data_IF_763562202182
#
_entry.id   IF_763562202182
#
_cell.length_a   1.000
_cell.length_b   1.000
_cell.length_c   1.000
_cell.angle_alpha   90.00
_cell.angle_beta   90.00
_cell.angle_gamma   90.00
#
_symmetry.space_group_name_H-M   'P 1'
#
loop_
_entity.id
_entity.type
_entity.pdbx_description
1 polymer ?
#
# COMPACT_ATOMS: atom_id res chain seq x y z
N UNK A 1 1.81 -19.21 5.21
CA UNK A 1 1.90 -17.97 3.76
C UNK A 1 3.06 -17.58 3.03
N UNK A 2 3.81 -16.89 3.79
CA UNK A 2 5.16 -16.60 3.43
C UNK A 2 6.25 -17.60 2.19
N UNK A 3 6.08 -18.31 2.85
CA UNK A 3 6.79 -19.41 1.99
C UNK A 3 6.55 -19.57 0.39
N UNK A 4 4.88 -19.59 0.43
CA UNK A 4 4.33 -19.63 -1.09
C UNK A 4 5.36 -18.43 -1.83
N UNK A 5 4.86 -17.29 -1.53
CA UNK A 5 5.66 -15.98 -2.13
C UNK A 5 6.67 -16.16 -2.51
N UNK A 6 7.80 -16.68 -1.42
CA UNK A 6 8.99 -16.17 -1.58
C UNK A 6 9.85 -17.32 -2.70
N UNK A 7 8.47 -18.86 -3.20
CA UNK A 7 9.09 -18.98 -4.24
C UNK A 7 8.71 -18.95 -5.41
N UNK A 8 8.07 -17.68 -5.55
CA UNK A 8 7.23 -17.08 -6.36
C UNK A 8 8.48 -15.71 -7.37
N UNK A 9 9.41 -15.62 -6.49
CA UNK A 9 10.05 -14.68 -7.08
C UNK A 9 10.80 -14.35 -8.15
N UNK A 10 11.13 -15.97 -8.94
CA UNK A 10 11.32 -15.80 -9.88
C UNK A 10 9.98 -15.36 -11.06
N UNK A 11 9.02 -15.26 -10.90
CA UNK A 11 7.89 -14.39 -11.43
C UNK A 11 7.29 -13.36 -10.84
N UNK A 12 7.70 -12.01 -11.06
CA UNK A 12 7.95 -10.62 -10.20
C UNK A 12 6.16 -10.71 -10.24
N UNK A 13 5.62 -10.73 -11.24
CA UNK A 13 3.96 -10.44 -11.46
C UNK A 13 3.17 -11.42 -10.65
N UNK A 14 3.44 -12.34 -10.12
CA UNK A 14 2.59 -13.20 -9.73
C UNK A 14 3.07 -12.93 -7.72
N UNK A 15 4.14 -12.56 -7.30
CA UNK A 15 4.37 -12.39 -6.34
C UNK A 15 4.00 -10.80 -6.10
N UNK A 16 3.67 -9.73 -7.25
CA UNK A 16 2.68 -8.81 -6.29
C UNK A 16 1.64 -8.83 -6.42
N UNK A 17 0.64 -9.70 -7.05
CA UNK A 17 -0.60 -9.94 -6.88
C UNK A 17 -1.10 -10.78 -5.96
N UNK A 18 0.49 -11.85 -5.46
CA UNK A 18 -0.26 -12.55 -4.33
C UNK A 18 -0.39 -11.69 -3.13
N UNK A 19 0.47 -10.51 -3.21
CA UNK A 19 0.75 -9.51 -2.01
C UNK A 19 -0.70 -8.27 -2.34
N UNK A 20 -1.11 -8.34 -3.40
CA UNK A 20 -2.00 -7.39 -3.51
C UNK A 20 -3.50 -8.11 -3.25
N UNK A 21 -3.93 -9.49 -3.34
CA UNK A 21 -4.84 -10.34 -2.65
C UNK A 21 -4.40 -10.32 -1.69
N UNK A 22 -3.58 -10.89 -0.92
CA UNK A 22 -3.31 -11.15 0.81
C UNK A 22 -3.80 -9.63 1.33
N UNK A 23 -3.28 -8.45 0.94
CA UNK A 23 -3.82 -7.32 1.54
C UNK A 23 -5.31 -7.00 1.14
N UNK A 24 -5.56 -7.33 0.28
CA UNK A 24 -7.40 -7.36 0.08
C UNK A 24 -7.67 -7.63 1.05
N UNK A 25 -7.62 -9.34 1.04
CA UNK A 25 -8.08 -10.27 2.48
C UNK A 25 -7.97 -8.95 3.79
N UNK A 26 -6.60 -9.03 4.27
CA UNK A 26 -6.36 -8.39 5.79
C UNK A 26 -7.15 -7.03 5.64
N UNK A 27 -7.83 -6.16 4.73
CA UNK A 27 -8.56 -5.40 4.88
C UNK A 27 -10.02 -5.49 4.92
N UNK A 28 -10.49 -6.51 4.37
CA UNK A 28 -11.51 -7.23 5.03
C UNK A 28 -11.89 -7.45 6.26
N UNK A 29 -10.62 -8.25 6.69
CA UNK A 29 -10.73 -8.60 7.87
C UNK A 29 -10.70 -7.53 9.47
N UNK A 30 -10.95 -6.27 8.65
CA UNK A 30 -10.71 -5.13 9.72
C UNK A 30 -11.26 -5.22 10.38
N UNK A 31 -11.13 -5.18 12.00
CA UNK A 31 -12.49 -4.60 12.78
C UNK A 31 -12.88 -3.11 12.55
N UNK A 32 -14.21 -2.88 12.32
CA UNK A 32 -14.62 -1.62 11.85
C UNK A 32 -15.31 -1.12 12.97
N UNK A 33 -15.30 -1.45 14.26
CA UNK A 33 -16.00 -1.26 15.44
C UNK A 33 -15.55 -0.54 16.42
N UNK A 34 -14.30 0.66 15.93
CA UNK A 34 -13.56 1.36 17.03
C UNK A 34 -12.55 1.95 15.87
N UNK A 35 -12.32 3.23 15.40
CA UNK A 35 -10.83 4.09 14.53
C UNK A 35 -9.72 3.69 15.15
N UNK A 36 -9.76 3.13 16.61
CA UNK A 36 -8.32 2.37 17.33
C UNK A 36 -7.76 1.15 16.31
N UNK A 37 -9.10 0.50 16.58
CA UNK A 37 -8.99 -1.47 15.65
C UNK A 37 -7.98 -0.88 14.39
N UNK A 38 -9.53 -0.01 13.41
CA UNK A 38 -8.68 0.50 11.98
C UNK A 38 -7.42 0.57 12.13
N UNK A 39 -7.37 1.63 12.95
CA UNK A 39 -5.75 1.85 12.64
C UNK A 39 -4.38 1.19 13.15
N UNK A 40 -5.07 0.22 14.62
CA UNK A 40 -3.97 -0.82 14.46
C UNK A 40 -3.90 -1.44 13.20
N UNK A 41 -5.03 -2.30 12.85
CA UNK A 41 -5.00 -3.10 11.53
C UNK A 41 -4.12 -2.60 10.34
N UNK A 42 -4.56 -1.21 9.59
CA UNK A 42 -4.04 -0.60 8.62
C UNK A 42 -2.57 -0.42 9.07
N UNK A 43 -2.23 -0.46 10.35
CA UNK A 43 -0.32 -0.57 10.47
C UNK A 43 0.04 -1.84 10.48
N UNK A 44 -0.88 -3.16 10.88
CA UNK A 44 -0.65 -4.67 10.48
C UNK A 44 -0.03 -4.20 9.33
N UNK A 45 -0.82 -4.56 8.20
CA UNK A 45 -1.23 -4.29 6.88
C UNK A 45 0.35 -3.66 6.13
N UNK A 46 0.51 -2.33 6.76
CA UNK A 46 1.48 -1.62 6.08
C UNK A 46 3.03 -2.26 6.09
N UNK A 47 2.88 -2.43 7.79
CA UNK A 47 4.49 -3.51 7.88
C UNK A 47 4.77 -4.82 7.37
N UNK A 48 3.27 -5.34 7.20
CA UNK A 48 3.59 -6.94 6.22
C UNK A 48 3.75 -6.60 4.78
N UNK A 49 3.11 -5.94 4.30
CA UNK A 49 3.77 -5.30 3.26
C UNK A 49 4.62 -4.86 2.91
N UNK A 50 6.21 -4.31 3.70
CA UNK A 50 6.89 -3.68 3.80
C UNK A 50 7.98 -4.30 3.80
N UNK A 51 7.66 -6.02 4.77
CA UNK A 51 8.07 -6.99 4.74
C UNK A 51 8.35 -7.97 3.31
N UNK A 52 7.35 -7.81 2.64
CA UNK A 52 7.37 -7.97 1.01
C UNK A 52 7.90 -7.61 0.13
N UNK A 53 7.84 -5.85 0.13
CA UNK A 53 8.81 -5.23 -0.51
C UNK A 53 10.52 -5.20 -0.59
N UNK A 54 10.54 -5.60 0.72
CA UNK A 54 11.97 -6.05 1.05
C UNK A 54 12.42 -7.37 0.78
N UNK A 55 11.99 -8.05 0.21
CA UNK A 55 12.14 -9.39 -0.46
C UNK A 55 11.98 -8.98 -1.85
N UNK A 56 11.44 -8.45 -2.66
CA UNK A 56 11.20 -7.94 -3.99
C UNK A 56 12.57 -7.76 -4.45
N UNK A 57 13.52 -6.28 -3.51
CA UNK A 57 14.36 -5.53 -3.74
C UNK A 57 13.70 -5.10 -5.17
N UNK A 58 12.82 -4.77 -5.89
CA UNK A 58 12.39 -3.65 -6.88
C UNK A 58 11.86 -2.21 -6.33
N UNK A 59 12.46 -1.58 -6.99
CA UNK A 59 11.98 -0.16 -6.50
C UNK A 59 10.61 -0.18 -7.38
N UNK A 60 9.87 -0.70 -8.55
CA UNK A 60 9.03 -0.39 -9.33
C UNK A 60 7.40 -1.38 -7.91
N UNK A 61 7.96 -2.40 -7.57
CA UNK A 61 7.13 -3.04 -6.96
C UNK A 61 6.89 -2.22 -5.98
N UNK A 62 8.04 -1.55 -4.76
CA UNK A 62 7.68 -1.11 -3.76
C UNK A 62 6.70 -0.02 -3.84
N UNK A 63 6.57 1.39 -5.00
CA UNK A 63 5.83 2.22 -5.38
C UNK A 63 4.49 1.27 -5.38
N UNK A 64 4.34 0.75 -6.61
CA UNK A 64 2.82 -0.10 -7.11
C UNK A 64 2.48 -0.16 -5.32
N UNK A 65 3.17 -1.34 -4.20
CA UNK A 65 2.53 -1.90 -3.62
C UNK A 65 1.70 -0.51 -2.47
N UNK A 66 2.81 0.34 -2.27
CA UNK A 66 2.18 0.70 -1.25
C UNK A 66 1.29 2.02 -1.67
N UNK A 67 1.37 2.21 -3.28
CA UNK A 67 0.05 2.94 -4.03
C UNK A 67 -1.10 2.40 -3.86
N UNK A 68 -1.30 1.29 -3.79
CA UNK A 68 -2.13 0.16 -3.40
C UNK A 68 -2.65 -0.10 -2.44
N UNK A 69 -2.03 0.20 -1.50
CA UNK A 69 -1.87 0.14 0.07
C UNK A 69 -2.92 1.66 0.11
N UNK A 70 -2.58 2.59 -0.44
CA UNK A 70 -3.16 3.59 -0.28
C UNK A 70 -4.31 4.14 -0.94
N UNK A 71 -5.00 3.30 -2.09
CA UNK A 71 -5.77 3.12 -2.47
C UNK A 71 -7.27 2.26 -1.73
N UNK A 72 -6.48 1.43 -1.30
CA UNK A 72 -7.55 0.32 -0.52
C UNK A 72 -8.15 1.25 0.96
N UNK A 73 -7.14 2.17 1.59
CA UNK A 73 -7.09 3.12 2.80
C UNK A 73 -8.01 4.23 2.60
N UNK A 74 -8.39 4.41 1.22
CA UNK A 74 -9.07 5.72 0.42
C UNK A 74 -10.24 5.49 0.52
N UNK A 75 -10.37 4.33 -0.15
CA UNK A 75 -11.35 3.61 -0.42
C UNK A 75 -12.24 2.62 0.92
N UNK A 76 -11.58 2.75 1.88
CA UNK A 76 -12.06 2.09 2.83
C UNK A 76 -13.59 2.60 3.61
N UNK A 77 -14.40 1.65 3.62
CA UNK A 77 -15.31 2.21 4.85
C UNK A 77 -15.68 1.38 6.43
N UNK A 78 -15.80 2.18 7.04
CA UNK A 78 -15.64 3.27 7.57
C UNK A 78 -14.86 4.77 7.33
N UNK A 79 -14.65 5.79 6.73
CA UNK A 79 -14.19 7.10 6.11
C UNK A 79 -12.92 7.18 6.99
N UNK A 80 -11.86 7.08 6.54
CA UNK A 80 -11.13 7.23 7.25
C UNK A 80 -11.07 8.79 7.70
N UNK A 81 -11.15 10.03 6.94
CA UNK A 81 -11.33 11.20 7.19
C UNK A 81 -11.80 11.76 8.20
N UNK A 82 -12.77 10.44 9.13
CA UNK A 82 -12.89 11.06 10.29
C UNK A 82 -11.71 10.83 11.56
N UNK A 83 -10.71 10.32 11.62
CA UNK A 83 -9.83 9.95 11.85
C UNK A 83 -8.45 10.60 11.72
N UNK A 84 -8.28 12.12 12.35
CA UNK A 84 -6.97 12.67 12.23
C UNK A 84 -5.63 11.54 11.97
N UNK A 85 -5.63 10.19 13.11
CA UNK A 85 -4.61 9.84 12.78
C UNK A 85 -4.29 8.64 11.80
N UNK A 86 -5.38 8.13 11.24
CA UNK A 86 -5.74 7.74 9.79
C UNK A 86 -4.81 8.64 8.47
N UNK A 87 -5.61 9.51 8.83
CA UNK A 87 -5.33 10.68 7.72
C UNK A 87 -3.98 11.20 7.28
N UNK A 88 -3.45 11.62 8.85
CA UNK A 88 -1.75 11.52 8.95
C UNK A 88 -1.08 10.58 8.32
N UNK A 89 -1.03 9.17 8.92
CA UNK A 89 -0.86 8.31 8.57
C UNK A 89 -0.86 7.69 6.91
N UNK A 90 -1.78 8.20 5.86
CA UNK A 90 -2.05 8.18 4.64
C UNK A 90 -1.50 9.10 3.94
N UNK A 91 -1.69 11.09 4.29
CA UNK A 91 -0.48 11.30 3.86
C UNK A 91 0.98 10.96 4.03
N UNK A 92 1.47 10.92 5.29
CA UNK A 92 2.89 10.26 5.44
C UNK A 92 3.43 9.14 4.12
N UNK A 93 2.39 8.08 3.71
CA UNK A 93 2.60 7.61 2.89
C UNK A 93 2.78 7.67 1.33
N UNK A 94 1.64 8.86 1.31
CA UNK A 94 1.61 9.54 -0.06
C UNK A 94 2.64 10.09 -0.34
N UNK A 95 3.51 11.13 0.66
CA UNK A 95 4.44 11.65 0.56
C UNK A 95 5.85 11.16 0.33
N UNK A 96 6.17 9.23 0.99
CA UNK A 96 6.92 8.68 0.52
C UNK A 96 6.75 8.27 -0.50
N UNK A 97 5.79 7.74 -1.18
CA UNK A 97 5.56 7.38 -2.83
C UNK A 97 5.93 8.64 -2.98
N UNK A 98 6.04 9.19 -3.51
CA UNK A 98 5.85 10.70 -4.02
C UNK A 98 7.87 10.99 -4.18
N UNK A 99 8.93 10.31 -3.12
CA UNK A 99 9.92 10.47 -3.18
C UNK A 99 10.34 9.20 -3.85
N UNK A 100 9.61 8.29 -3.49
CA UNK A 100 10.35 7.03 -4.49
C UNK A 100 10.12 7.45 -5.96
N UNK A 101 8.91 7.39 -6.44
CA UNK A 101 8.69 7.89 -7.62
C UNK A 101 9.77 8.90 -8.49
N UNK A 102 9.88 10.26 -7.49
CA UNK A 102 10.98 10.71 -8.41
C UNK A 102 12.79 9.74 -8.61
N UNK A 103 12.70 8.35 -7.98
CA UNK A 103 13.89 7.75 -8.30
C UNK A 103 13.89 6.76 -9.38
N UNK A 104 12.33 6.44 -9.87
CA UNK A 104 12.17 5.62 -10.95
C UNK A 104 12.44 6.29 -12.77
N UNK A 105 11.91 5.47 -13.80
CA UNK A 105 12.37 6.05 -14.78
C UNK A 105 11.05 7.31 -14.85
N UNK A 106 11.48 8.06 -16.12
CA UNK A 106 10.78 9.37 -16.64
C UNK A 106 9.44 8.98 -16.57
N UNK A 107 9.14 8.10 -17.46
CA UNK A 107 8.04 7.35 -18.38
C UNK A 107 6.80 6.48 -17.59
N UNK A 108 7.74 5.96 -16.31
CA UNK A 108 6.82 5.59 -15.14
C UNK A 108 6.56 7.04 -13.63
N UNK A 109 7.47 7.76 -13.77
CA UNK A 109 7.27 8.94 -13.22
C UNK A 109 5.76 9.45 -13.01
N UNK A 110 5.70 9.86 -14.40
CA UNK A 110 4.17 10.69 -15.52
C UNK A 110 2.97 9.67 -14.69
N UNK A 111 3.02 8.29 -15.16
CA UNK A 111 1.70 7.36 -14.92
C UNK A 111 1.57 7.04 -13.09
N UNK A 112 2.46 7.24 -12.31
CA UNK A 112 2.28 7.51 -10.68
C UNK A 112 1.80 8.57 -10.43
N UNK A 113 2.20 9.48 -10.88
CA UNK A 113 2.14 11.11 -10.52
C UNK A 113 0.59 11.32 -10.74
N UNK A 114 0.33 10.91 -11.94
CA UNK A 114 -1.72 11.06 -12.11
C UNK A 114 -2.31 10.29 -11.10
N UNK A 115 -1.94 8.97 -10.37
CA UNK A 115 -2.45 8.15 -9.90
C UNK A 115 -2.28 9.08 -8.29
N UNK A 116 -1.04 9.50 -7.90
CA UNK A 116 -1.05 10.28 -6.94
C UNK A 116 -2.17 11.43 -6.52
N UNK A 117 -1.51 12.37 -8.04
CA UNK A 117 -2.55 13.38 -7.24
C UNK A 117 -4.59 13.18 -7.36
N UNK A 118 -4.49 12.10 -8.19
CA UNK A 118 -5.69 11.23 -7.61
C UNK A 118 -6.30 11.49 -6.46
N UNK A 119 -5.01 10.56 -5.32
CA UNK A 119 -5.45 10.15 -4.22
C UNK A 119 -5.53 11.23 -2.98
N UNK A 120 -4.61 11.76 -3.71
CA UNK A 120 -4.72 13.64 -3.19
C UNK A 120 -5.71 14.91 -2.98
N UNK A 121 -6.67 14.24 -3.67
CA UNK A 121 -7.76 14.87 -3.66
C UNK A 121 -8.88 14.67 -2.00
N UNK A 122 -8.12 13.50 -1.25
CA UNK A 122 -9.13 13.14 -0.23
C UNK A 122 -9.00 14.03 0.77
#
# INVERSE_FOLDING_TARGET
LISYLLFEISNEEGFVEGIKNEMLQQFSEINTSSYYFIRKSSRKILRDCKKFIRYSQNKETEVELLLFYCHQLYNFNPSIKKSKALVNLYFRQLEFIKKKVTTLHEDLQYDYQEEIETLETL
#
